data_IF_283695382631
#
_entry.id   IF_283695382631
#
_cell.length_a   1.000
_cell.length_b   1.000
_cell.length_c   1.000
_cell.angle_alpha   90.00
_cell.angle_beta   90.00
_cell.angle_gamma   90.00
#
_symmetry.space_group_name_H-M   'P 1'
#
loop_
_entity.id
_entity.type
_entity.pdbx_description
1 polymer ?
#
# COMPACT_ATOMS: atom_id res chain seq x y z
N UNK A 1 -8.30 -14.44 36.41
CA UNK A 1 -7.73 -13.75 35.37
C UNK A 1 -6.86 -14.36 34.04
N UNK A 2 -7.20 -15.36 33.85
CA UNK A 2 -6.49 -15.87 32.88
C UNK A 2 -7.08 -15.91 31.05
N UNK A 3 -8.91 -15.66 31.82
CA UNK A 3 -9.59 -15.59 30.38
C UNK A 3 -9.11 -14.35 29.86
N UNK A 4 -8.56 -12.88 30.08
CA UNK A 4 -8.76 -12.39 29.22
C UNK A 4 -7.17 -12.69 28.65
N UNK A 5 -6.22 -13.00 29.13
CA UNK A 5 -4.97 -13.32 28.21
C UNK A 5 -5.13 -14.40 27.08
N UNK A 6 -5.79 -15.04 27.02
CA UNK A 6 -6.04 -16.52 26.14
C UNK A 6 -7.03 -15.74 24.77
N UNK A 7 -8.20 -15.01 24.98
CA UNK A 7 -8.74 -14.36 23.94
C UNK A 7 -8.41 -13.20 22.95
N UNK A 8 -7.07 -12.48 24.27
CA UNK A 8 -6.14 -11.09 23.27
C UNK A 8 -5.15 -12.14 22.46
N UNK A 9 -4.80 -13.16 22.75
CA UNK A 9 -3.87 -14.22 21.81
C UNK A 9 -4.77 -14.70 20.99
N UNK A 10 -5.75 -15.12 20.82
CA UNK A 10 -7.09 -15.67 20.05
C UNK A 10 -7.19 -14.68 18.98
N UNK A 11 -7.63 -13.64 19.31
CA UNK A 11 -7.92 -12.31 18.40
C UNK A 11 -6.48 -11.73 17.65
N UNK A 12 -5.27 -11.67 18.10
CA UNK A 12 -3.64 -11.02 17.71
C UNK A 12 -3.81 -12.62 16.64
N UNK A 13 -3.50 -13.23 16.62
CA UNK A 13 -3.43 -14.72 15.71
C UNK A 13 -4.41 -14.69 14.57
N UNK A 14 -5.49 -14.47 14.84
CA UNK A 14 -6.46 -14.48 13.74
C UNK A 14 -6.42 -13.04 12.80
N UNK A 15 -5.80 -12.16 13.92
CA UNK A 15 -5.12 -11.06 12.73
C UNK A 15 -3.89 -11.22 12.45
N UNK A 16 -3.31 -11.57 12.36
CA UNK A 16 -1.76 -12.12 11.90
C UNK A 16 -2.22 -13.38 10.71
N UNK A 17 -2.74 -13.85 10.79
CA UNK A 17 -3.44 -15.24 9.66
C UNK A 17 -4.27 -14.42 8.30
N UNK A 18 -4.55 -13.47 9.00
CA UNK A 18 -5.61 -12.53 8.18
C UNK A 18 -4.72 -11.89 7.45
N UNK A 19 -3.35 -10.82 8.16
CA UNK A 19 -2.62 -10.47 7.51
C UNK A 19 -1.61 -10.69 6.25
N UNK A 20 -1.20 -11.63 7.45
CA UNK A 20 -0.22 -12.85 6.48
C UNK A 20 -0.79 -13.47 4.68
N UNK A 21 -1.96 -13.52 5.03
CA UNK A 21 -2.76 -14.02 3.43
C UNK A 21 -2.99 -13.47 2.53
N UNK A 22 -2.94 -11.67 2.80
CA UNK A 22 -2.89 -10.83 1.59
C UNK A 22 -2.16 -10.79 1.00
N UNK A 23 -0.87 -11.01 1.23
CA UNK A 23 0.08 -10.94 0.57
C UNK A 23 1.60 -12.61 0.62
N UNK A 24 0.54 -13.91 0.77
CA UNK A 24 1.33 -15.06 0.54
C UNK A 24 2.15 -15.38 1.59
N UNK A 25 2.12 -14.42 2.59
CA UNK A 25 3.39 -14.36 3.78
C UNK A 25 3.45 -15.69 4.65
N UNK A 26 4.12 -16.78 4.85
CA UNK A 26 4.57 -17.67 5.39
C UNK A 26 3.76 -17.46 7.10
N UNK A 27 2.96 -18.41 7.85
CA UNK A 27 2.72 -18.24 9.38
C UNK A 27 3.51 -18.41 10.20
N UNK A 28 5.04 -18.94 10.32
CA UNK A 28 6.63 -18.74 10.75
C UNK A 28 7.00 -17.34 10.80
N UNK A 29 6.94 -16.57 9.39
CA UNK A 29 8.00 -15.17 9.31
C UNK A 29 6.50 -14.21 9.63
N UNK A 30 5.36 -14.16 10.08
CA UNK A 30 4.47 -13.28 9.99
C UNK A 30 4.54 -13.75 11.97
N UNK A 31 4.88 -14.70 12.44
CA UNK A 31 4.98 -14.67 14.06
C UNK A 31 6.29 -13.80 14.39
N UNK A 32 7.44 -14.07 13.77
CA UNK A 32 8.62 -13.82 13.96
C UNK A 32 8.72 -12.26 14.28
N UNK A 33 8.09 -11.77 12.92
CA UNK A 33 7.68 -10.62 12.72
C UNK A 33 7.22 -9.78 14.03
N UNK A 34 5.85 -10.60 14.12
CA UNK A 34 5.61 -9.70 15.11
C UNK A 34 6.21 -9.61 17.07
N UNK A 35 6.92 -11.19 17.12
CA UNK A 35 7.70 -10.92 17.92
C UNK A 35 8.67 -9.74 18.18
N UNK A 36 9.49 -9.58 16.49
CA UNK A 36 10.18 -8.59 16.62
C UNK A 36 10.06 -6.94 16.54
N UNK A 37 8.63 -6.94 15.77
CA UNK A 37 8.66 -5.66 15.50
C UNK A 37 6.97 -5.23 15.99
N UNK A 38 6.13 -6.18 16.87
CA UNK A 38 4.70 -6.07 17.21
C UNK A 38 4.06 -5.97 16.00
N UNK A 39 2.66 -6.36 16.15
CA UNK A 39 1.58 -6.44 15.11
C UNK A 39 1.44 -5.30 14.09
N UNK A 40 1.53 -4.32 14.49
CA UNK A 40 1.83 -2.70 13.31
C UNK A 40 3.15 -3.20 12.52
N UNK A 41 4.43 -3.93 13.02
CA UNK A 41 5.05 -4.02 12.05
C UNK A 41 4.79 -4.73 10.80
N UNK A 42 3.86 -5.91 11.40
CA UNK A 42 3.50 -6.64 10.51
C UNK A 42 2.59 -6.04 9.09
N UNK A 43 1.46 -4.91 10.10
CA UNK A 43 0.81 -4.16 9.18
C UNK A 43 1.52 -3.42 8.09
N UNK A 44 2.53 -2.73 8.96
CA UNK A 44 3.19 -1.81 7.80
C UNK A 44 3.73 -2.91 6.44
N UNK A 45 4.58 -3.48 6.79
CA UNK A 45 4.97 -4.84 5.88
C UNK A 45 3.94 -5.33 4.86
N UNK A 46 2.82 -5.85 5.33
CA UNK A 46 1.62 -6.14 4.20
C UNK A 46 1.34 -5.14 3.46
N UNK A 47 0.99 -3.60 4.00
CA UNK A 47 0.68 -2.40 3.33
C UNK A 47 1.80 -2.03 2.58
N UNK A 48 2.87 -1.91 2.69
CA UNK A 48 3.81 -2.07 2.08
C UNK A 48 3.67 -2.76 0.72
N UNK A 49 3.72 -4.02 1.05
CA UNK A 49 3.63 -4.91 -0.36
C UNK A 49 2.51 -4.91 -1.02
N UNK A 50 0.96 -4.47 -0.22
CA UNK A 50 0.02 -4.23 -1.42
C UNK A 50 -0.03 -2.75 -2.07
N UNK A 51 0.99 -2.13 -1.35
CA UNK A 51 1.13 -0.30 -1.98
C UNK A 51 2.33 -0.86 -3.11
N UNK A 52 3.27 -1.86 -3.40
CA UNK A 52 3.64 -2.01 -4.18
C UNK A 52 3.37 -3.09 -5.68
N UNK A 53 2.05 -3.63 -4.88
CA UNK A 53 1.85 -4.58 -6.68
C UNK A 53 0.42 -4.40 -6.50
N UNK A 54 -0.35 -3.70 -6.00
CA UNK A 54 -1.71 -3.11 -6.32
C UNK A 54 -2.14 -1.67 -6.37
N UNK A 55 -3.14 -1.28 -7.26
CA UNK A 55 -3.55 0.43 -7.56
C UNK A 55 -3.57 0.79 -6.03
N UNK A 56 -3.13 0.86 -5.14
CA UNK A 56 -3.29 1.87 -4.15
C UNK A 56 -3.05 2.74 -3.59
N UNK A 57 -3.45 3.80 -3.01
CA UNK A 57 -2.78 5.21 -2.56
C UNK A 57 -2.07 4.32 -1.26
N UNK A 58 -1.07 5.09 -0.48
CA UNK A 58 -0.73 4.93 0.61
C UNK A 58 -1.37 5.03 1.78
N UNK A 59 -2.60 5.61 2.03
CA UNK A 59 -3.40 5.38 2.63
C UNK A 59 -4.49 4.47 2.77
N UNK A 60 -5.28 4.10 1.33
CA UNK A 60 -6.13 3.13 1.19
C UNK A 60 -5.20 1.63 1.92
N UNK A 61 -3.25 1.90 1.50
CA UNK A 61 -2.76 0.30 2.12
C UNK A 61 -2.72 0.50 3.10
N UNK A 62 -2.78 1.74 3.79
CA UNK A 62 -3.25 1.41 5.59
C UNK A 62 -4.25 1.14 6.12
N UNK A 63 -5.24 1.34 5.59
CA UNK A 63 -6.71 1.30 6.12
C UNK A 63 -6.88 -0.21 5.26
N UNK A 64 -6.29 -1.10 4.44
CA UNK A 64 -6.73 -2.37 4.15
C UNK A 64 -5.86 -2.92 5.87
N UNK A 65 -5.18 -2.68 6.11
CA UNK A 65 -4.36 -3.64 7.04
C UNK A 65 -4.49 -3.21 8.49
N UNK A 66 -5.75 -2.34 8.40
CA UNK A 66 -5.87 -1.27 9.89
C UNK A 66 -4.64 -0.97 10.87
N UNK A 67 -3.91 -0.33 9.49
CA UNK A 67 -2.45 0.35 10.32
C UNK A 67 -3.10 2.06 10.78
N UNK A 68 -2.82 2.65 12.01
CA UNK A 68 -3.64 3.43 12.67
C UNK A 68 -2.80 4.67 12.25
N UNK A 69 -1.41 4.51 12.48
CA UNK A 69 -0.66 5.28 12.33
C UNK A 69 0.03 5.14 10.86
N UNK A 70 -0.56 5.88 9.74
CA UNK A 70 0.11 6.41 8.52
C UNK A 70 1.23 6.63 8.33
N UNK A 71 2.03 7.48 9.15
CA UNK A 71 3.12 8.33 9.25
C UNK A 71 4.42 6.98 8.86
N UNK A 72 4.37 5.74 10.02
CA UNK A 72 4.93 4.62 10.09
C UNK A 72 5.25 3.77 8.57
N UNK A 73 3.92 4.04 7.86
CA UNK A 73 4.18 3.32 6.61
C UNK A 73 4.61 4.11 5.51
N UNK A 74 4.65 5.85 5.31
CA UNK A 74 5.04 6.78 4.78
C UNK A 74 7.03 6.43 4.87
N UNK A 75 6.92 6.90 6.06
CA UNK A 75 8.84 6.65 6.46
C UNK A 75 8.94 4.97 5.90
N UNK A 76 8.18 4.37 5.94
CA UNK A 76 8.86 3.01 5.85
C UNK A 76 8.90 2.94 4.37
N UNK A 77 7.71 3.46 3.53
CA UNK A 77 7.75 3.51 1.96
C UNK A 77 9.19 4.04 1.47
N UNK A 78 9.57 5.52 2.32
CA UNK A 78 10.43 5.83 1.75
C UNK A 78 11.88 5.73 2.08
N UNK A 79 12.16 5.12 3.04
CA UNK A 79 13.59 4.54 3.49
C UNK A 79 13.78 3.18 2.80
N UNK A 80 12.34 2.91 2.21
CA UNK A 80 12.57 1.28 1.39
C UNK A 80 12.76 1.20 -0.20
N UNK A 81 12.40 2.93 -0.37
CA UNK A 81 12.57 2.99 -1.58
C UNK A 81 10.97 2.28 -2.55
N UNK A 82 9.94 2.36 -2.11
CA UNK A 82 9.08 1.32 -2.35
C UNK A 82 8.22 2.29 -2.98
N UNK A 83 7.86 2.53 -4.59
CA UNK A 83 6.83 3.20 -5.58
C UNK A 83 5.77 2.41 -5.92
N UNK A 84 4.51 3.15 -5.51
CA UNK A 84 3.36 2.85 -6.20
C UNK A 84 3.30 1.93 -7.62
N UNK A 85 2.31 1.28 -7.09
CA UNK A 85 2.49 0.36 -8.61
C UNK A 85 2.04 1.39 -9.70
N UNK A 86 2.01 1.46 -10.70
CA UNK A 86 1.71 2.51 -12.47
C UNK A 86 0.42 2.38 -12.45
N UNK A 87 -0.71 3.18 -12.36
CA UNK A 87 -2.22 3.17 -12.36
C UNK A 87 -2.09 3.22 -14.17
N UNK A 88 -2.54 2.07 -14.58
CA UNK A 88 -2.51 2.36 -16.28
C UNK A 88 -3.38 3.22 -17.23
N UNK A 89 -4.70 2.88 -16.55
CA UNK A 89 -5.62 4.25 -17.09
C UNK A 89 -4.88 5.58 -16.64
N UNK A 90 -4.48 5.86 -15.87
CA UNK A 90 -3.46 7.23 -15.73
C UNK A 90 -2.35 7.66 -16.48
N UNK A 91 -1.87 6.45 -16.49
CA UNK A 91 -0.70 6.36 -17.40
C UNK A 91 -1.09 6.80 -19.06
N UNK A 92 -1.88 6.03 -19.61
CA UNK A 92 -1.97 6.28 -20.99
C UNK A 92 -3.20 7.67 -21.12
N UNK A 93 -4.17 7.78 -20.49
CA UNK A 93 -5.01 9.38 -20.91
C UNK A 93 -4.13 10.60 -20.61
N UNK A 94 -3.50 10.45 -19.35
CA UNK A 94 -2.37 11.73 -19.13
C UNK A 94 -1.69 11.70 -20.30
N UNK A 95 -1.12 10.73 -20.86
CA UNK A 95 -0.31 11.42 -21.90
C UNK A 95 -0.64 11.28 -23.31
N UNK A 96 -2.11 10.52 -23.52
CA UNK A 96 -2.75 11.08 -24.73
C UNK A 96 -3.38 12.83 -25.20
N UNK A 97 -3.75 12.99 -23.82
CA UNK A 97 -4.40 14.17 -23.36
C UNK A 97 -3.29 15.23 -23.30
N UNK A 98 -2.32 15.16 -22.82
CA UNK A 98 -0.62 16.17 -23.34
C UNK A 98 -0.83 16.09 -24.57
N UNK A 99 -0.66 14.75 -25.14
CA UNK A 99 -0.82 15.38 -26.75
C UNK A 99 -1.33 16.16 -27.31
N UNK A 100 -2.88 15.69 -27.00
CA UNK A 100 -3.59 15.88 -27.23
C UNK A 100 -3.98 17.80 -27.62
N UNK A 101 -3.22 18.49 -25.91
CA UNK A 101 -3.43 19.48 -25.85
C UNK A 101 -2.21 20.45 -26.87
N UNK A 102 -0.89 19.61 -26.60
CA UNK A 102 0.19 19.88 -27.89
C UNK A 102 -0.05 20.04 -29.15
N UNK A 103 -1.11 19.13 -29.91
CA UNK A 103 -1.67 19.01 -31.17
C UNK A 103 -2.77 20.27 -31.33
N UNK A 104 -3.47 20.45 -30.38
CA UNK A 104 -4.46 21.97 -30.38
C UNK A 104 -3.90 22.85 -30.46
N UNK A 105 -2.52 23.51 -29.52
CA UNK A 105 -1.73 24.32 -29.12
C UNK A 105 -0.96 24.84 -30.56
N UNK A 106 -0.06 23.43 -31.57
CA UNK A 106 0.19 23.77 -32.61
C UNK A 106 -0.80 23.97 -33.71
N UNK A 107 -2.07 23.02 -33.67
CA UNK A 107 -3.19 24.09 -35.06
C UNK A 107 -3.40 25.01 -34.73
N UNK A 108 -3.97 25.70 -33.69
CA UNK A 108 -4.15 26.88 -33.22
C UNK A 108 -2.97 28.38 -33.63
N UNK A 109 -1.40 28.03 -33.44
CA UNK A 109 -0.34 28.40 -33.98
C UNK A 109 -0.45 28.88 -35.53
N UNK A 110 -0.89 27.31 -36.31
CA UNK A 110 -0.95 27.15 -37.82
C UNK A 110 -2.06 27.85 -38.21
N UNK A 111 -3.01 28.13 -37.40
CA UNK A 111 -4.53 29.16 -37.74
C UNK A 111 -4.44 30.47 -37.51
N UNK A 112 -3.69 30.82 -37.05
CA UNK A 112 -3.39 32.21 -36.61
C UNK A 112 -3.08 32.73 -37.77
N UNK A 113 -2.87 34.01 -38.81
CA UNK A 113 -2.15 34.81 -39.94
C UNK A 113 -1.26 35.31 -39.59
#
# INVERSE_FOLDING_TARGET
MAINRQRKTHEDDATIDQLRSQVGMSREEAHTLVKQEGLDGLRIRVAAKLYATEFLTSGEAADRVGLRNRGLLLQFLDENHIEPVPDPTKSSERIREELDERMEVRLKRWQSP
#
